data_IF_528013077189
#
_entry.id   IF_528013077189
#
_cell.length_a   1.000
_cell.length_b   1.000
_cell.length_c   1.000
_cell.angle_alpha   90.00
_cell.angle_beta   90.00
_cell.angle_gamma   90.00
#
_symmetry.space_group_name_H-M   'P 1'
#
loop_
_entity.id
_entity.type
_entity.pdbx_description
1 polymer ?
#
# COMPACT_ATOMS: atom_id res chain seq x y z
N UNK A 1 0.76 12.91 -17.94
CA UNK A 1 0.31 14.13 -18.86
C UNK A 1 0.21 13.19 -20.63
N UNK A 2 1.56 13.22 -20.75
CA UNK A 2 1.76 12.71 -21.92
C UNK A 2 0.69 10.69 -22.59
N UNK A 3 0.85 10.27 -21.49
CA UNK A 3 -0.22 8.93 -22.01
C UNK A 3 -1.97 8.99 -21.94
N UNK A 4 -2.31 10.40 -21.46
CA UNK A 4 -3.53 10.81 -21.76
C UNK A 4 -4.42 11.13 -22.74
N UNK A 5 -2.99 11.39 -24.14
CA UNK A 5 -3.50 11.92 -25.10
C UNK A 5 -3.45 10.87 -26.45
N UNK A 6 -3.38 9.03 -26.12
CA UNK A 6 -2.47 8.98 -27.34
C UNK A 6 -3.85 7.49 -27.54
N UNK A 7 -5.05 7.56 -26.89
CA UNK A 7 -6.08 6.46 -26.83
C UNK A 7 -7.04 7.18 -27.86
N UNK A 8 -7.40 6.41 -29.32
CA UNK A 8 -8.19 6.87 -29.98
C UNK A 8 -9.55 6.95 -30.18
N UNK A 9 -9.93 6.09 -29.21
CA UNK A 9 -11.33 6.61 -28.33
C UNK A 9 -11.53 7.53 -27.53
N UNK A 10 -10.75 8.11 -26.99
CA UNK A 10 -10.87 9.14 -26.47
C UNK A 10 -10.73 10.56 -26.75
N UNK A 11 -10.49 10.86 -27.93
CA UNK A 11 -10.70 11.85 -29.47
C UNK A 11 -11.79 13.10 -29.01
N UNK A 12 -12.96 12.18 -29.08
CA UNK A 12 -14.39 12.89 -28.97
C UNK A 12 -14.81 13.83 -27.43
N UNK A 13 -14.37 13.04 -26.81
CA UNK A 13 -13.97 13.44 -25.11
C UNK A 13 -13.82 14.76 -24.88
N UNK A 14 -14.22 15.88 -24.11
CA UNK A 14 -13.49 17.07 -23.22
C UNK A 14 -12.55 16.27 -22.22
N UNK A 15 -11.78 17.27 -21.96
CA UNK A 15 -10.49 16.89 -21.36
C UNK A 15 -10.53 16.41 -20.31
N UNK A 16 -11.51 17.32 -19.24
CA UNK A 16 -11.91 16.92 -18.03
C UNK A 16 -12.92 15.33 -17.91
N UNK A 17 -13.85 14.80 -18.87
CA UNK A 17 -14.26 13.59 -18.74
C UNK A 17 -13.20 12.60 -19.10
N UNK A 18 -11.70 12.80 -20.06
CA UNK A 18 -11.24 11.67 -20.33
C UNK A 18 -10.23 11.37 -19.14
N UNK A 19 -9.83 12.54 -17.69
CA UNK A 19 -9.52 12.55 -17.15
C UNK A 19 -10.55 11.70 -15.61
N UNK A 20 -11.71 11.93 -16.09
CA UNK A 20 -12.44 11.26 -15.21
C UNK A 20 -12.87 10.15 -15.50
N UNK A 21 -12.46 9.21 -16.96
CA UNK A 21 -13.15 8.08 -17.49
C UNK A 21 -11.63 7.34 -17.07
N UNK A 22 -10.41 7.99 -17.22
CA UNK A 22 -9.09 7.21 -17.01
C UNK A 22 -8.74 7.28 -15.34
N UNK A 23 -9.06 7.93 -14.38
CA UNK A 23 -9.00 8.00 -13.43
C UNK A 23 -10.14 6.89 -12.72
N UNK A 24 -11.48 6.76 -13.28
CA UNK A 24 -12.22 5.36 -12.86
C UNK A 24 -12.20 4.29 -13.11
N UNK A 25 -11.33 4.17 -14.46
CA UNK A 25 -11.02 2.73 -14.79
C UNK A 25 -9.52 2.44 -13.99
N UNK A 26 -8.41 3.39 -13.78
CA UNK A 26 -7.45 2.94 -12.59
C UNK A 26 -7.85 2.78 -11.58
N UNK A 27 -9.01 3.26 -10.80
CA UNK A 27 -9.23 2.94 -9.56
C UNK A 27 -10.47 1.73 -10.14
N UNK A 28 -10.44 1.43 -10.54
CA UNK A 28 -11.42 -0.10 -11.11
C UNK A 28 -10.66 -0.89 -11.24
N UNK A 29 -9.29 -0.73 -11.49
CA UNK A 29 -8.18 -2.09 -11.63
C UNK A 29 -7.67 -1.96 -10.15
N UNK A 30 -7.17 -1.02 -9.77
CA UNK A 30 -7.04 -1.29 -8.26
C UNK A 30 -7.48 -1.79 -7.33
N UNK A 31 -8.65 -1.40 -7.42
CA UNK A 31 -10.14 -2.13 -6.43
C UNK A 31 -10.12 -3.39 -6.35
N UNK A 32 -10.21 -3.69 -7.68
CA UNK A 32 -9.92 -5.12 -8.79
C UNK A 32 -9.20 -5.77 -8.18
N UNK A 33 -7.70 -5.38 -8.15
CA UNK A 33 -6.71 -5.91 -7.61
C UNK A 33 -6.45 -6.13 -6.32
N UNK A 34 -6.57 -5.61 -4.95
CA UNK A 34 -7.00 -5.35 -3.86
C UNK A 34 -7.86 -5.94 -3.25
N UNK A 35 -8.90 -6.34 -3.88
CA UNK A 35 -10.07 -7.24 -3.42
C UNK A 35 -9.36 -8.88 -4.01
N UNK A 36 -8.84 -9.35 -5.18
CA UNK A 36 -8.31 -10.22 -5.36
C UNK A 36 -6.75 -10.70 -4.43
N UNK A 37 -6.39 -9.58 -3.90
CA UNK A 37 -4.50 -9.65 -3.23
C UNK A 37 -5.09 -10.16 -1.78
N UNK A 38 -6.58 -9.10 -1.21
CA UNK A 38 -6.71 -9.48 0.07
C UNK A 38 -7.54 -10.95 0.26
N UNK A 39 -8.40 -11.73 -0.95
CA UNK A 39 -8.48 -13.12 -0.77
C UNK A 39 -7.82 -14.05 -0.67
N UNK A 40 -6.09 -14.08 -1.57
CA UNK A 40 -5.39 -14.46 -1.60
C UNK A 40 -4.14 -14.90 -0.61
N UNK A 41 -4.47 -13.36 0.52
CA UNK A 41 -3.60 -13.69 1.67
C UNK A 41 -3.62 -15.29 2.63
N UNK A 42 -4.40 -15.84 2.33
CA UNK A 42 -4.63 -17.55 3.08
C UNK A 42 -3.28 -18.26 2.62
N UNK A 43 -3.34 -17.86 1.13
CA UNK A 43 -2.14 -18.80 0.60
C UNK A 43 -1.14 -18.19 0.65
N UNK A 44 -0.74 -16.69 0.73
CA UNK A 44 0.48 -16.31 1.09
C UNK A 44 1.02 -16.44 2.61
N UNK A 45 -0.03 -16.81 3.19
CA UNK A 45 0.35 -17.37 4.43
C UNK A 45 1.03 -18.92 4.62
N UNK A 46 0.42 -19.63 3.55
CA UNK A 46 0.45 -21.18 3.34
C UNK A 46 2.22 -20.98 3.05
N UNK A 47 2.58 -20.36 2.30
CA UNK A 47 3.67 -20.08 1.49
C UNK A 47 4.67 -19.66 2.25
N UNK A 48 4.26 -19.13 3.58
CA UNK A 48 5.57 -18.38 4.10
C UNK A 48 5.40 -19.40 5.20
N UNK A 49 4.70 -20.37 5.71
CA UNK A 49 4.88 -21.37 6.74
C UNK A 49 4.47 -20.83 8.20
N UNK A 50 4.03 -19.48 8.49
CA UNK A 50 3.59 -19.15 9.81
C UNK A 50 3.48 -18.04 9.25
N UNK A 51 2.20 -17.29 10.19
CA UNK A 51 1.86 -16.00 10.52
C UNK A 51 2.34 -15.14 10.60
N UNK A 52 3.13 -15.36 11.70
CA UNK A 52 4.28 -14.03 11.74
C UNK A 52 5.50 -13.68 11.01
N UNK A 53 5.73 -14.89 10.41
CA UNK A 53 6.83 -14.67 8.99
C UNK A 53 5.61 -14.12 7.50
N UNK A 54 4.54 -14.37 7.64
CA UNK A 54 4.02 -13.66 6.42
C UNK A 54 3.92 -12.21 6.92
N UNK A 55 3.51 -11.58 7.94
CA UNK A 55 3.64 -10.51 8.50
C UNK A 55 4.84 -9.93 8.25
N UNK A 56 6.01 -10.46 8.79
CA UNK A 56 7.20 -9.78 8.70
C UNK A 56 7.53 -9.85 7.16
N UNK A 57 7.59 -10.61 6.47
CA UNK A 57 7.59 -10.79 4.79
C UNK A 57 6.64 -9.52 3.95
N UNK A 58 5.82 -9.39 4.64
CA UNK A 58 4.89 -7.88 3.87
C UNK A 58 5.30 -6.72 4.27
N UNK A 59 5.37 -6.78 5.39
CA UNK A 59 6.48 -5.16 5.87
C UNK A 59 7.78 -5.39 5.44
N UNK A 60 8.69 -6.31 5.07
CA UNK A 60 10.14 -5.56 4.25
C UNK A 60 9.94 -5.69 2.68
N UNK A 61 8.77 -6.49 1.91
CA UNK A 61 8.45 -6.38 0.88
C UNK A 61 8.43 -5.20 0.41
N UNK A 62 7.13 -4.55 1.14
CA UNK A 62 6.32 -3.45 1.12
C UNK A 62 7.15 -2.16 1.19
N UNK A 63 8.27 -2.20 2.34
CA UNK A 63 9.62 -1.57 2.15
C UNK A 63 10.48 -1.65 1.17
N UNK A 64 11.22 -2.29 0.63
CA UNK A 64 11.88 -2.77 -0.65
C UNK A 64 11.14 -1.99 -1.76
N UNK A 65 9.65 -2.62 -1.94
CA UNK A 65 9.20 -2.07 -3.24
C UNK A 65 8.94 -0.53 -3.34
N UNK A 66 8.32 -0.23 -1.96
CA UNK A 66 8.57 1.72 -1.57
C UNK A 66 9.77 2.12 -1.93
N UNK A 67 10.92 1.91 -1.45
CA UNK A 67 12.03 2.59 -1.93
C UNK A 67 12.46 2.52 -3.22
N UNK A 68 12.28 0.96 -3.66
CA UNK A 68 12.14 1.11 -5.43
C UNK A 68 11.28 1.93 -6.06
N UNK A 69 9.87 2.46 -5.79
CA UNK A 69 9.36 3.02 -6.09
C UNK A 69 9.57 4.85 -6.16
N UNK A 70 9.97 5.12 -5.00
CA UNK A 70 10.96 6.45 -4.93
C UNK A 70 12.21 6.76 -5.77
N UNK A 71 12.99 5.13 -5.85
CA UNK A 71 14.34 5.56 -6.33
C UNK A 71 13.57 6.00 -8.22
N UNK A 72 12.84 5.04 -8.72
CA UNK A 72 12.53 5.21 -10.14
C UNK A 72 11.63 6.21 -10.16
N UNK A 73 10.80 6.76 -9.61
CA UNK A 73 10.39 8.06 -9.41
C UNK A 73 11.74 9.22 -9.75
N UNK A 74 12.27 9.05 -9.08
CA UNK A 74 13.52 10.46 -9.55
C UNK A 74 14.15 9.86 -10.68
N UNK A 75 14.70 8.60 -11.67
CA UNK A 75 15.34 8.20 -12.86
C UNK A 75 14.82 8.61 -13.97
N UNK A 76 12.99 9.23 -13.94
CA UNK A 76 12.59 9.44 -15.29
C UNK A 76 11.81 8.35 -15.58
N UNK A 77 12.00 6.88 -14.90
CA UNK A 77 11.71 5.65 -15.28
C UNK A 77 9.98 5.73 -14.54
N UNK A 78 8.79 6.89 -15.02
CA UNK A 78 7.96 6.54 -14.38
C UNK A 78 7.11 5.63 -14.31
N UNK A 79 6.72 4.95 -15.78
CA UNK A 79 6.38 3.43 -16.02
C UNK A 79 6.65 2.63 -15.31
N UNK A 80 7.55 2.38 -14.69
CA UNK A 80 8.12 1.39 -13.40
C UNK A 80 7.15 1.82 -12.40
N UNK A 81 7.94 3.09 -12.05
CA UNK A 81 7.11 3.77 -10.41
C UNK A 81 5.71 2.96 -10.31
N UNK A 82 5.02 3.55 -11.44
CA UNK A 82 3.51 3.14 -11.39
C UNK A 82 3.07 1.77 -11.12
N UNK A 83 4.06 0.75 -11.71
CA UNK A 83 4.13 -0.48 -11.80
C UNK A 83 4.00 -0.66 -10.47
N UNK A 84 5.49 -0.70 -10.14
CA UNK A 84 6.03 -0.99 -8.49
C UNK A 84 5.18 -0.50 -7.33
N UNK A 85 4.17 1.10 -8.07
CA UNK A 85 3.52 1.47 -6.83
C UNK A 85 2.08 0.92 -6.89
N UNK A 86 1.46 -0.23 -8.07
CA UNK A 86 0.19 -1.16 -7.72
C UNK A 86 0.92 -2.24 -7.12
N UNK A 87 2.09 -2.74 -7.11
CA UNK A 87 2.59 -4.20 -6.33
C UNK A 87 2.38 -3.31 -5.32
N UNK A 88 2.83 -2.35 -4.42
CA UNK A 88 2.52 -1.99 -3.26
C UNK A 88 1.36 -1.92 -2.84
N UNK A 89 -0.23 -1.49 -3.57
CA UNK A 89 -1.37 -1.58 -2.83
C UNK A 89 -1.49 -2.87 -2.88
N UNK A 90 -0.99 -4.20 -3.54
CA UNK A 90 -1.28 -5.36 -3.40
C UNK A 90 -0.78 -5.60 -2.28
N UNK A 91 0.35 -5.14 -2.19
CA UNK A 91 1.26 -5.97 -0.64
C UNK A 91 0.71 -5.33 0.93
N UNK A 92 -0.48 -4.16 0.25
CA UNK A 92 -0.49 -3.66 1.49
C UNK A 92 -2.16 -4.38 1.92
N UNK A 93 -2.79 -4.62 1.08
CA UNK A 93 -4.31 -5.24 0.59
C UNK A 93 -4.07 -7.25 1.14
N UNK A 94 -2.89 -7.49 0.44
CA UNK A 94 -2.38 -8.71 1.42
C UNK A 94 -2.25 -8.71 3.15
N UNK A 95 -1.48 -7.66 2.91
CA UNK A 95 -1.14 -7.51 4.62
C UNK A 95 -2.55 -7.17 5.64
N UNK A 96 -3.58 -6.67 5.28
CA UNK A 96 -4.64 -6.27 6.14
C UNK A 96 -5.45 -7.41 6.71
N UNK A 97 -5.38 -8.56 5.95
CA UNK A 97 -6.17 -10.00 6.31
C UNK A 97 -5.23 -10.84 7.55
N UNK A 98 -4.00 -11.08 6.86
CA UNK A 98 -2.94 -11.57 7.51
C UNK A 98 -3.05 -11.04 9.17
N UNK A 99 -2.76 -9.37 9.24
CA UNK A 99 -2.36 -8.68 10.41
C UNK A 99 -4.48 -9.06 11.54
N UNK A 100 -5.03 -8.88 10.62
CA UNK A 100 -6.37 -9.41 11.41
C UNK A 100 -6.02 -10.88 12.27
N UNK A 101 -6.00 -11.34 11.10
CA UNK A 101 -5.42 -13.00 11.39
C UNK A 101 -5.23 -13.17 12.74
N UNK A 102 -3.88 -12.53 12.70
CA UNK A 102 -2.62 -12.58 14.00
C UNK A 102 -3.01 -11.82 15.06
N UNK A 103 -4.02 -10.89 15.09
CA UNK A 103 -4.14 -9.98 16.42
C UNK A 103 -5.52 -11.12 17.15
N UNK A 104 -6.00 -11.57 16.35
CA UNK A 104 -7.36 -12.10 16.47
C UNK A 104 -6.60 -13.89 17.57
N UNK A 105 -5.64 -13.91 17.04
CA UNK A 105 -5.18 -15.13 17.65
C UNK A 105 -4.53 -14.90 19.16
N UNK A 106 -4.35 -13.67 19.02
CA UNK A 106 -4.12 -12.86 20.72
C UNK A 106 -5.03 -12.45 21.53
N UNK A 107 -5.95 -12.00 21.16
CA UNK A 107 -7.11 -11.59 21.40
C UNK A 107 -7.98 -12.49 22.63
N UNK A 108 -8.59 -12.40 24.03
CA UNK A 108 -9.43 -13.32 24.28
C UNK A 108 -11.01 -13.41 23.50
N UNK A 109 -11.42 -14.51 23.14
CA UNK A 109 -12.84 -14.61 22.53
C UNK A 109 -14.05 -13.64 22.82
N UNK A 110 -13.79 -13.64 24.31
CA UNK A 110 -15.12 -12.67 25.06
C UNK A 110 -14.84 -10.81 24.37
N UNK A 111 -13.57 -10.56 24.27
CA UNK A 111 -13.06 -8.97 23.63
C UNK A 111 -12.84 -8.68 22.69
N UNK A 112 -12.91 -9.91 21.34
CA UNK A 112 -12.09 -9.96 20.31
C UNK A 112 -12.84 -8.36 19.61
N UNK A 113 -14.28 -8.25 19.22
CA UNK A 113 -15.09 -7.34 18.83
C UNK A 113 -14.73 -6.05 19.38
N UNK A 114 -14.42 -5.56 20.43
CA UNK A 114 -13.67 -4.50 21.54
C UNK A 114 -12.39 -4.59 20.90
N UNK A 115 -11.78 -5.40 20.76
CA UNK A 115 -9.99 -5.72 20.56
C UNK A 115 -9.78 -4.98 19.19
N UNK A 116 -10.81 -5.52 18.26
CA UNK A 116 -10.22 -5.53 16.72
C UNK A 116 -11.07 -3.63 16.53
N UNK A 117 -12.27 -3.27 17.21
CA UNK A 117 -12.44 -2.18 17.17
C UNK A 117 -11.43 -1.05 17.65
N UNK A 118 -10.95 -1.05 18.45
CA UNK A 118 -9.53 -0.48 18.91
C UNK A 118 -8.56 -0.55 17.81
N UNK A 119 -8.00 -1.37 17.14
CA UNK A 119 -7.02 -1.38 16.54
C UNK A 119 -7.47 -0.81 15.11
N UNK A 120 -8.72 -1.04 14.43
CA UNK A 120 -9.19 -0.12 13.36
C UNK A 120 -8.96 1.18 13.81
N UNK A 121 -9.49 1.75 15.00
CA UNK A 121 -9.68 2.94 15.31
C UNK A 121 -8.41 3.50 15.70
N UNK A 122 -7.10 3.27 16.13
CA UNK A 122 -6.13 3.61 16.83
C UNK A 122 -5.43 3.46 15.06
N UNK A 123 -5.38 2.37 14.32
CA UNK A 123 -5.29 2.67 12.91
C UNK A 123 -5.34 3.95 12.49
N UNK A 124 -6.68 4.49 11.87
CA UNK A 124 -7.35 5.71 11.37
C UNK A 124 -6.78 6.73 12.17
N UNK A 125 -6.74 6.35 13.63
CA UNK A 125 -5.94 8.30 14.07
C UNK A 125 -4.61 8.42 14.10
N UNK A 126 -3.75 7.01 13.97
CA UNK A 126 -2.37 7.26 13.50
C UNK A 126 -2.24 7.62 11.74
N UNK A 127 -3.17 6.95 10.69
CA UNK A 127 -3.12 7.80 9.92
C UNK A 127 -3.22 8.78 9.53
N UNK A 128 -4.51 9.54 9.88
CA UNK A 128 -4.80 10.90 9.83
C UNK A 128 -3.81 11.81 10.46
N UNK A 129 -3.07 11.38 11.37
CA UNK A 129 -1.92 12.10 11.76
C UNK A 129 -0.66 11.94 11.61
N UNK A 130 -0.69 11.33 10.50
CA UNK A 130 0.42 10.91 9.59
C UNK A 130 0.60 11.45 8.36
N UNK A 131 -0.34 11.36 8.02
CA UNK A 131 -0.81 12.12 6.68
C UNK A 131 -0.10 13.41 6.46
N UNK A 132 -0.61 14.37 7.36
CA UNK A 132 0.13 15.54 6.98
C UNK A 132 1.71 15.88 6.87
N UNK A 133 2.19 14.73 8.16
CA UNK A 133 3.80 14.61 8.34
C UNK A 133 4.38 14.07 6.70
N UNK A 134 4.02 13.43 6.09
CA UNK A 134 3.80 12.61 5.20
C UNK A 134 4.57 13.94 3.62
N UNK A 135 2.86 14.13 3.74
CA UNK A 135 2.67 15.63 2.76
C UNK A 135 3.58 16.50 2.76
N UNK A 136 4.06 17.23 4.11
CA UNK A 136 5.15 18.15 4.16
C UNK A 136 6.39 17.33 3.81
N UNK A 137 6.41 16.29 3.78
CA UNK A 137 8.06 15.77 3.04
C UNK A 137 7.83 15.61 1.92
N UNK A 138 6.33 15.57 1.34
CA UNK A 138 6.79 15.43 0.00
C UNK A 138 7.14 16.75 -0.77
N UNK A 139 6.30 17.96 -0.11
CA UNK A 139 6.29 19.67 -0.35
C UNK A 139 8.06 20.18 -0.25
N UNK A 140 8.40 19.58 0.85
CA UNK A 140 10.04 19.57 0.85
C UNK A 140 10.53 18.88 0.42
N UNK A 141 10.64 17.99 -0.22
CA UNK A 141 11.93 16.60 -0.49
C UNK A 141 11.44 16.28 -1.86
N UNK A 142 10.13 16.43 -2.55
CA UNK A 142 9.77 16.04 -3.67
C UNK A 142 8.98 14.39 -2.93
N UNK A 143 8.11 13.57 -4.07
CA UNK A 143 7.18 12.66 -4.00
C UNK A 143 8.71 11.33 -3.63
N UNK A 144 9.35 11.29 -5.03
CA UNK A 144 10.47 9.97 -4.97
C UNK A 144 11.32 9.85 -3.65
N UNK A 145 11.92 10.75 -2.98
CA UNK A 145 12.24 11.56 -1.75
C UNK A 145 12.23 10.73 -0.05
N UNK A 146 10.77 11.41 -0.44
CA UNK A 146 9.38 11.04 0.34
C UNK A 146 8.86 9.09 0.56
N UNK A 147 8.87 8.63 -0.40
CA UNK A 147 8.62 7.37 -0.44
C UNK A 147 10.37 6.67 0.20
N UNK A 148 11.51 7.13 -0.50
CA UNK A 148 12.03 6.55 -0.26
C UNK A 148 12.54 6.39 1.70
N UNK A 149 12.16 7.81 2.13
CA UNK A 149 12.53 8.19 3.28
C UNK A 149 11.48 7.42 4.02
N UNK A 150 9.87 7.09 3.73
CA UNK A 150 8.91 5.97 4.37
C UNK A 150 9.56 4.62 4.31
N UNK A 151 9.73 4.10 3.05
CA UNK A 151 10.41 2.75 3.17
C UNK A 151 11.58 2.11 4.00
N UNK A 152 12.36 3.82 4.37
CA UNK A 152 13.63 3.09 5.52
C UNK A 152 13.12 3.06 6.63
N UNK A 153 11.89 4.28 7.10
CA UNK A 153 11.02 4.22 8.15
C UNK A 153 10.68 2.57 8.54
N UNK A 154 9.77 2.23 7.05
CA UNK A 154 9.30 1.08 7.27
C UNK A 154 10.48 -0.32 7.35
N UNK A 155 11.42 -0.37 7.07
CA UNK A 155 12.22 -0.84 7.58
C UNK A 155 12.84 -1.03 8.82
N UNK A 156 13.12 0.28 9.28
CA UNK A 156 13.38 0.80 10.78
C UNK A 156 12.31 0.25 11.72
N UNK A 157 10.39 0.32 11.66
CA UNK A 157 10.07 -0.33 12.36
C UNK A 157 9.72 -1.49 12.29
N UNK A 158 10.25 -2.30 11.24
CA UNK A 158 10.13 -3.50 10.84
C UNK A 158 10.86 -3.97 11.72
N UNK A 159 12.33 -4.36 11.62
CA UNK A 159 13.39 -4.51 12.53
C UNK A 159 13.00 -4.23 14.20
N UNK A 160 12.51 -3.07 14.69
CA UNK A 160 12.56 -3.04 15.97
C UNK A 160 10.89 -3.41 16.09
N UNK A 161 10.16 -3.67 15.75
CA UNK A 161 8.85 -4.24 15.97
C UNK A 161 8.72 -5.86 15.48
N UNK A 162 9.68 -6.19 15.31
CA UNK A 162 10.29 -7.88 14.76
C UNK A 162 9.27 -8.80 15.53
N UNK A 163 8.42 -9.51 15.09
CA UNK A 163 7.45 -10.04 15.84
C UNK A 163 8.30 -11.55 15.85
N UNK A 164 8.59 -11.79 17.33
CA UNK A 164 9.15 -13.29 17.44
C UNK A 164 7.74 -14.00 17.88
#
# INVERSE_FOLDING_TARGET
>A
KALVISLPVMLSLEQSQRIAVLVGITYFLIYLLTSYASRKSSLFVKKTASLKRAVNATFLMGAVVLIATGVFTRTNFQIIAVFLFLLLYVIENLRRPIMVSYISDRIANDVMATGLSAESQLKTVLMAALAPAIGYLVDRFGLGNALIIAGITMIGTSFALKIE
#
